data_IF_976677562716
#
_entry.id   IF_976677562716
#
_cell.length_a   1.000
_cell.length_b   1.000
_cell.length_c   1.000
_cell.angle_alpha   90.00
_cell.angle_beta   90.00
_cell.angle_gamma   90.00
#
_symmetry.space_group_name_H-M   'P 1'
#
loop_
_entity.id
_entity.type
_entity.pdbx_description
1 polymer ?
#
# COMPACT_ATOMS: atom_id res chain seq x y z
N UNK A 1 19.26 1.12 -14.13
CA UNK A 1 17.56 0.89 -13.46
C UNK A 1 17.24 2.22 -12.29
N UNK A 2 16.46 3.24 -12.47
CA UNK A 2 16.05 4.03 -11.46
C UNK A 2 15.31 3.20 -10.23
N UNK A 3 15.84 4.10 -9.46
CA UNK A 3 15.91 3.34 -7.33
C UNK A 3 14.29 4.43 -6.83
N UNK A 4 13.51 2.99 -6.34
CA UNK A 4 12.37 3.51 -6.02
C UNK A 4 11.93 3.43 -4.50
N UNK A 5 12.00 4.47 -3.91
CA UNK A 5 11.60 4.65 -2.35
C UNK A 5 9.90 3.97 -1.90
N UNK A 6 9.51 2.90 -1.29
CA UNK A 6 8.21 2.90 -0.95
C UNK A 6 7.83 3.20 0.52
N UNK A 7 7.42 4.32 1.13
CA UNK A 7 7.00 5.00 2.46
C UNK A 7 5.60 3.73 2.45
N UNK A 8 5.14 3.56 3.66
CA UNK A 8 3.61 2.95 3.82
C UNK A 8 3.10 3.20 5.08
N UNK A 9 1.83 3.86 4.91
CA UNK A 9 1.11 3.88 6.17
C UNK A 9 -0.24 2.89 6.52
N UNK A 10 -0.23 2.62 7.51
CA UNK A 10 -0.84 1.53 7.70
C UNK A 10 -1.58 1.86 8.93
N UNK A 11 -2.60 2.01 9.12
CA UNK A 11 -3.64 3.07 10.37
C UNK A 11 -3.24 4.21 10.77
N UNK A 12 -2.42 4.24 12.31
CA UNK A 12 -1.59 5.31 12.36
C UNK A 12 0.16 5.23 12.21
N UNK A 13 0.46 3.87 11.90
CA UNK A 13 1.75 3.57 11.37
C UNK A 13 2.40 4.17 10.18
N UNK A 14 3.21 4.63 10.54
CA UNK A 14 4.15 5.02 8.96
C UNK A 14 6.36 3.82 8.98
N UNK A 15 5.94 3.02 8.05
CA UNK A 15 7.05 2.41 7.59
C UNK A 15 7.87 3.20 6.53
N UNK A 16 9.12 4.09 6.77
CA UNK A 16 9.65 4.74 5.58
C UNK A 16 11.09 3.58 5.03
N UNK A 17 11.23 3.58 3.86
CA UNK A 17 12.00 2.20 2.94
C UNK A 17 13.16 3.55 2.93
N UNK A 18 14.36 3.49 3.77
CA UNK A 18 15.76 4.13 3.00
C UNK A 18 16.32 3.61 2.10
N UNK A 19 15.93 2.06 1.72
CA UNK A 19 16.90 1.02 0.96
C UNK A 19 16.62 1.49 -0.67
N UNK A 20 15.19 1.06 -0.65
CA UNK A 20 14.55 1.21 -1.86
C UNK A 20 14.82 0.39 -2.82
N UNK A 21 14.08 0.17 -4.17
CA UNK A 21 14.90 -0.86 -4.72
C UNK A 21 14.91 -0.22 -6.28
N UNK A 22 15.76 -0.97 -7.57
CA UNK A 22 16.08 -0.52 -8.50
C UNK A 22 14.94 -1.48 -9.40
N UNK A 23 13.93 -0.87 -10.24
CA UNK A 23 13.28 -1.45 -11.17
C UNK A 23 13.81 -0.79 -12.16
N UNK A 24 12.68 -1.48 -13.25
CA UNK A 24 13.09 -1.03 -14.99
C UNK A 24 12.17 0.37 -15.14
N UNK A 25 10.90 0.58 -14.25
CA UNK A 25 10.60 1.82 -14.62
C UNK A 25 9.29 1.93 -13.60
N UNK A 26 8.15 3.05 -14.01
CA UNK A 26 7.42 3.25 -12.90
C UNK A 26 6.46 1.87 -12.88
N UNK A 27 5.74 1.57 -13.62
CA UNK A 27 5.19 0.38 -13.88
C UNK A 27 5.45 -1.02 -13.28
N UNK A 28 6.85 -1.02 -13.34
CA UNK A 28 7.28 -2.24 -12.09
C UNK A 28 6.77 -1.43 -10.63
N UNK A 29 7.56 -0.54 -10.31
CA UNK A 29 7.22 0.07 -9.16
C UNK A 29 5.75 -0.03 -8.78
N UNK A 30 5.10 0.21 -9.90
CA UNK A 30 3.24 0.25 -9.64
C UNK A 30 3.17 -1.00 -8.95
N UNK A 31 3.60 -2.05 -9.67
CA UNK A 31 3.36 -3.76 -9.19
C UNK A 31 3.66 -3.97 -7.95
N UNK A 32 5.18 -3.61 -7.88
CA UNK A 32 5.43 -3.58 -6.38
C UNK A 32 4.68 -3.06 -5.32
N UNK A 33 4.95 -2.09 -5.39
CA UNK A 33 3.63 -0.98 -4.57
C UNK A 33 2.08 -1.98 -4.34
N UNK A 34 1.83 -2.26 -5.30
CA UNK A 34 0.42 -2.87 -5.01
C UNK A 34 0.63 -4.41 -4.45
N UNK A 35 1.60 -4.96 -4.62
CA UNK A 35 2.16 -6.01 -3.99
C UNK A 35 2.13 -6.11 -2.65
N UNK A 36 3.01 -4.96 -2.30
CA UNK A 36 3.42 -4.62 -1.03
C UNK A 36 1.91 -4.35 -0.15
N UNK A 37 0.90 -3.19 -0.78
CA UNK A 37 -0.28 -2.75 -0.29
C UNK A 37 -0.99 -4.02 -0.13
N UNK A 38 -0.96 -5.26 -0.94
CA UNK A 38 -1.84 -6.58 -0.72
C UNK A 38 -1.47 -7.27 0.29
N UNK A 39 0.38 -7.53 0.46
CA UNK A 39 1.19 -8.57 0.98
C UNK A 39 0.48 -7.89 2.82
N UNK A 40 0.41 -6.84 3.13
CA UNK A 40 -0.07 -5.93 4.47
C UNK A 40 -1.26 -5.95 4.52
N UNK A 41 -1.68 -5.11 4.04
CA UNK A 41 -3.22 -5.85 3.81
C UNK A 41 -4.26 -6.64 4.22
N UNK A 42 -3.80 -7.82 3.79
CA UNK A 42 -3.95 -9.31 4.21
C UNK A 42 -3.97 -9.23 5.78
N UNK A 43 -2.99 -8.80 6.54
CA UNK A 43 -2.52 -8.92 7.60
C UNK A 43 -3.34 -7.98 8.56
N UNK A 44 -3.43 -6.60 8.02
CA UNK A 44 -4.00 -5.91 9.60
C UNK A 44 -5.08 -5.25 8.88
N UNK A 45 -5.73 -5.34 7.46
CA UNK A 45 -7.05 -4.79 7.37
C UNK A 45 -7.91 -5.92 7.92
N UNK A 46 -8.24 -7.19 7.44
CA UNK A 46 -9.33 -8.28 8.43
C UNK A 46 -9.45 -8.04 9.86
N UNK A 47 -8.15 -8.04 10.89
CA UNK A 47 -8.43 -7.64 11.73
C UNK A 47 -9.20 -6.43 12.59
N UNK A 48 -9.12 -5.18 11.50
CA UNK A 48 -9.57 -4.24 12.05
C UNK A 48 -8.59 -2.74 12.74
N UNK A 49 -7.05 -3.25 12.47
CA UNK A 49 -5.94 -2.67 13.00
C UNK A 49 -5.53 -1.23 12.14
N UNK A 50 -5.98 -1.59 10.77
CA UNK A 50 -6.24 -0.23 9.59
C UNK A 50 -7.43 -0.46 9.05
N UNK A 51 -7.77 0.78 8.67
CA UNK A 51 -8.77 0.99 7.37
C UNK A 51 -8.54 0.74 6.31
N UNK A 52 -7.07 1.47 5.85
CA UNK A 52 -6.84 1.58 4.76
C UNK A 52 -5.11 1.04 4.53
N UNK A 53 -4.00 0.64 3.68
CA UNK A 53 -3.20 0.69 3.94
C UNK A 53 -2.49 2.14 2.10
N UNK A 54 -1.91 2.74 2.71
CA UNK A 54 -1.04 3.58 1.72
C UNK A 54 0.21 3.02 1.22
N UNK A 55 0.71 2.90 0.19
CA UNK A 55 1.68 2.84 -0.39
C UNK A 55 2.07 3.77 -1.22
N UNK A 56 3.21 4.93 -0.69
CA UNK A 56 3.50 6.52 -1.51
C UNK A 56 5.17 6.00 -2.22
N UNK A 57 5.61 5.77 -3.51
CA UNK A 57 6.72 5.58 -4.29
C UNK A 57 7.07 7.26 -4.58
N UNK A 58 8.56 7.04 -4.08
CA UNK A 58 9.22 8.07 -4.31
C UNK A 58 10.02 7.69 -5.29
N UNK A 59 11.06 8.75 -5.86
CA UNK A 59 11.91 9.02 -6.67
C UNK A 59 13.57 8.69 -6.02
N UNK A 60 14.59 8.68 -6.62
CA UNK A 60 15.84 9.03 -6.44
C UNK A 60 15.77 10.59 -5.77
N UNK A 61 15.29 11.50 -5.80
CA UNK A 61 15.07 12.78 -5.76
C UNK A 61 14.09 13.12 -4.37
N UNK A 62 13.31 12.03 -3.49
CA UNK A 62 12.43 12.02 -2.88
C UNK A 62 10.87 12.91 -3.14
N UNK A 63 11.00 12.92 -4.37
CA UNK A 63 9.70 13.01 -5.01
C UNK A 63 8.60 11.99 -4.99
N UNK A 64 7.54 12.43 -4.90
CA UNK A 64 6.38 10.98 -4.70
C UNK A 64 6.22 11.52 -6.45
N UNK A 65 6.01 10.20 -6.48
CA UNK A 65 5.22 9.55 -8.22
C UNK A 65 4.59 8.70 -8.39
N UNK A 66 4.50 8.11 -7.35
CA UNK A 66 2.95 7.23 -7.34
C UNK A 66 2.10 7.36 -5.87
N UNK A 67 0.93 7.10 -5.89
CA UNK A 67 0.50 6.43 -4.55
C UNK A 67 -0.22 5.34 -5.35
N UNK A 68 -0.22 4.12 -4.24
CA UNK A 68 -1.54 2.78 -4.52
C UNK A 68 -1.67 2.48 -2.61
N UNK A 69 -3.02 2.36 -3.01
CA UNK A 69 -4.12 2.62 -1.52
C UNK A 69 -5.19 1.21 -1.89
N UNK A 70 -5.06 0.83 -0.41
CA UNK A 70 -6.00 -0.63 -0.23
C UNK A 70 -6.83 -0.33 0.91
N UNK A 71 -8.24 -0.32 0.65
CA UNK A 71 -9.34 -0.32 1.66
C UNK A 71 -9.55 -1.10 1.58
N UNK A 72 -10.79 -1.73 3.11
CA UNK A 72 -11.88 -2.80 3.12
C UNK A 72 -12.50 -2.14 3.92
N UNK A 73 -14.09 -2.73 3.35
CA UNK A 73 -15.15 -2.48 4.22
C UNK A 73 -15.61 -3.47 4.30
N UNK A 74 -16.38 -3.82 5.89
CA UNK A 74 -17.26 -4.87 5.42
C UNK A 74 -18.61 -4.44 6.11
N UNK A 75 -19.47 -4.66 5.42
CA UNK A 75 -21.10 -4.81 5.65
C UNK A 75 -21.58 -5.90 5.92
N UNK A 76 -22.21 -6.47 7.25
CA UNK A 76 -23.14 -7.19 7.20
C UNK A 76 -24.54 -7.14 6.24
N UNK A 77 -24.92 -8.04 5.97
CA UNK A 77 -26.46 -7.77 5.14
C UNK A 77 -27.28 -8.69 5.83
N UNK A 78 -28.74 -7.85 6.57
CA UNK A 78 -29.24 -8.96 7.23
C UNK A 78 -29.75 -9.64 6.28
N UNK A 79 -30.57 -11.33 6.68
CA UNK A 79 -31.28 -11.78 5.09
C UNK A 79 -32.69 -11.16 5.61
N UNK A 80 -33.30 -10.98 4.43
CA UNK A 80 -34.66 -10.69 4.19
C UNK A 80 -35.46 -12.24 4.68
N UNK A 81 -35.99 -12.11 5.98
CA UNK A 81 -36.85 -12.72 6.30
C UNK A 81 -38.10 -12.02 6.10
N UNK A 82 -39.13 -13.14 4.76
CA UNK A 82 -39.95 -12.93 4.33
C UNK A 82 -41.30 -13.52 4.84
#
# INVERSE_FOLDING_TARGET
MPRFYFDIWAGDQITRDPDGLELEGLDAAEHEAALAAAAIGKESLPHGEATEIIVQVKDEHDHPVLIVALAMSVRRMEPAYA
#
